data_IF_764562522130
#
_entry.id   IF_764562522130
#
_cell.length_a   1.000
_cell.length_b   1.000
_cell.length_c   1.000
_cell.angle_alpha   90.00
_cell.angle_beta   90.00
_cell.angle_gamma   90.00
#
_symmetry.space_group_name_H-M   'P 1'
#
loop_
_entity.id
_entity.type
_entity.pdbx_description
1 polymer ?
#
# COMPACT_ATOMS: atom_id res chain seq x y z
N UNK A 1 2.03 -3.87 -14.44
CA UNK A 1 0.93 -3.09 -13.71
C UNK A 1 1.69 -2.88 -12.42
N UNK A 2 1.97 -1.48 -12.01
CA UNK A 2 2.30 -1.19 -10.41
C UNK A 2 0.93 -1.12 -9.76
N UNK A 3 0.66 -2.14 -8.73
CA UNK A 3 -0.87 -2.02 -7.70
C UNK A 3 -0.60 -0.89 -6.72
N UNK A 4 0.48 -0.21 -6.85
CA UNK A 4 0.68 1.14 -6.18
C UNK A 4 -0.22 2.14 -6.62
N UNK A 5 0.33 2.41 -7.79
CA UNK A 5 0.02 3.48 -8.80
C UNK A 5 -1.79 3.36 -9.35
N UNK A 6 -1.86 2.24 -9.30
CA UNK A 6 -3.47 2.07 -9.40
C UNK A 6 -4.74 2.18 -8.29
N UNK A 7 -3.95 1.91 -7.21
CA UNK A 7 -4.78 1.80 -5.87
C UNK A 7 -4.81 3.32 -5.77
N UNK A 8 -3.76 3.98 -5.72
CA UNK A 8 -3.62 5.42 -6.23
C UNK A 8 -4.92 5.71 -6.97
N UNK A 9 -4.57 5.64 -8.05
CA UNK A 9 -5.64 6.08 -9.20
C UNK A 9 -7.09 5.91 -8.66
N UNK A 10 -7.31 4.60 -7.91
CA UNK A 10 -8.93 4.19 -7.64
C UNK A 10 -9.22 4.93 -6.50
N UNK A 11 -8.61 5.18 -5.79
CA UNK A 11 -8.52 6.17 -4.50
C UNK A 11 -8.66 7.17 -4.89
N UNK A 12 -7.73 8.07 -5.73
CA UNK A 12 -8.10 9.32 -6.46
C UNK A 12 -9.13 9.77 -6.55
N UNK A 13 -9.99 8.57 -7.67
CA UNK A 13 -11.38 8.76 -8.44
C UNK A 13 -12.56 8.81 -7.48
N UNK A 14 -12.07 8.64 -6.26
CA UNK A 14 -13.21 8.13 -5.74
C UNK A 14 -13.14 9.01 -4.38
N UNK A 15 -12.24 9.40 -4.03
CA UNK A 15 -11.69 10.96 -3.87
C UNK A 15 -12.93 12.17 -3.84
N UNK A 16 -12.56 12.09 -5.48
CA UNK A 16 -12.95 13.04 -6.34
C UNK A 16 -14.52 12.76 -6.45
N UNK A 17 -15.14 11.88 -6.60
CA UNK A 17 -16.23 12.05 -6.68
C UNK A 17 -17.28 11.90 -5.40
N UNK A 18 -16.46 11.82 -4.45
CA UNK A 18 -17.12 11.79 -2.68
C UNK A 18 -16.34 13.70 -2.34
N UNK A 19 -16.30 14.17 -3.15
CA UNK A 19 -15.76 15.80 -2.91
C UNK A 19 -14.50 16.15 -1.44
N UNK A 20 -13.50 14.97 -1.44
CA UNK A 20 -12.52 14.56 -0.31
C UNK A 20 -11.74 15.90 -0.51
N UNK A 21 -11.16 17.10 0.37
CA UNK A 21 -11.00 18.36 0.55
C UNK A 21 -9.25 18.37 -0.24
N UNK A 22 -8.38 16.79 -0.37
CA UNK A 22 -7.66 16.95 -0.91
C UNK A 22 -7.22 15.35 -1.50
N UNK A 23 -8.38 14.96 -2.88
CA UNK A 23 -8.13 13.44 -2.84
C UNK A 23 -6.70 12.89 -3.58
N UNK A 24 -6.22 13.80 -3.57
CA UNK A 24 -5.05 13.07 -4.28
C UNK A 24 -3.51 12.84 -2.59
N UNK A 25 -3.96 13.49 -1.82
CA UNK A 25 -2.85 13.64 -1.06
C UNK A 25 -4.16 11.78 0.49
N UNK A 26 -4.57 12.44 0.16
CA UNK A 26 -5.94 11.06 0.26
C UNK A 26 -5.64 9.43 -0.16
N UNK A 27 -4.91 9.72 -1.01
CA UNK A 27 -4.92 8.53 -2.13
C UNK A 27 -3.53 8.18 -2.16
N UNK A 28 -2.90 9.20 -1.65
CA UNK A 28 -1.39 8.58 -1.20
C UNK A 28 -1.41 7.80 0.11
N UNK A 29 -1.69 8.68 0.92
CA UNK A 29 -1.74 7.98 2.43
C UNK A 29 -2.79 6.46 2.06
N UNK A 30 -3.45 6.03 1.18
CA UNK A 30 -4.42 4.82 1.06
C UNK A 30 -2.89 3.79 0.42
N UNK A 31 -2.73 4.33 -0.49
CA UNK A 31 -1.38 3.28 -1.49
C UNK A 31 -0.11 2.94 -0.38
N UNK A 32 0.08 4.28 0.61
CA UNK A 32 1.53 3.85 1.71
C UNK A 32 0.55 2.93 2.49
N UNK A 33 -0.27 2.93 3.07
CA UNK A 33 -0.59 2.15 4.11
C UNK A 33 -0.86 0.76 3.38
N UNK A 34 -1.33 0.57 1.83
CA UNK A 34 -1.18 -0.68 1.47
C UNK A 34 0.55 -1.36 1.18
N UNK A 35 1.40 -0.27 0.81
CA UNK A 35 2.33 -0.70 0.70
C UNK A 35 3.14 -1.32 2.20
N UNK A 36 2.45 0.08 3.47
CA UNK A 36 3.11 -0.58 4.57
C UNK A 36 2.53 -1.86 5.36
N UNK A 37 1.54 -2.30 4.95
CA UNK A 37 0.18 -3.54 5.05
C UNK A 37 1.14 -4.92 4.19
N UNK A 38 1.98 -4.68 3.03
CA UNK A 38 2.25 -5.21 2.17
C UNK A 38 3.78 -5.72 3.31
N UNK A 39 4.82 -4.88 3.56
CA UNK A 39 5.65 -4.82 4.25
C UNK A 39 5.71 -5.82 5.38
N UNK A 40 4.87 -5.52 6.33
CA UNK A 40 4.33 -5.71 7.85
C UNK A 40 4.78 -7.23 7.57
N UNK A 41 3.39 -7.61 6.04
CA UNK A 41 3.47 -8.99 5.84
C UNK A 41 5.03 -10.01 5.33
N UNK A 42 5.72 -8.99 4.80
CA UNK A 42 6.92 -9.54 4.23
C UNK A 42 7.91 -9.75 5.59
N UNK A 43 8.15 -9.00 6.41
CA UNK A 43 8.21 -9.27 7.84
C UNK A 43 7.88 -9.89 8.67
N UNK A 44 6.67 -10.04 9.12
CA UNK A 44 5.82 -10.93 9.12
C UNK A 44 6.58 -12.68 9.06
N UNK A 45 5.85 -12.80 7.85
CA UNK A 45 6.26 -14.05 6.77
C UNK A 45 8.12 -14.43 7.51
N UNK A 46 8.97 -13.30 7.32
CA UNK A 46 10.72 -13.71 7.34
C UNK A 46 10.58 -13.71 8.99
N UNK A 47 9.97 -13.16 9.64
CA UNK A 47 10.26 -13.85 10.96
C UNK A 47 9.38 -15.05 11.56
N UNK A 48 8.61 -15.58 11.47
CA UNK A 48 7.70 -17.11 11.36
C UNK A 48 8.53 -17.98 11.03
N UNK A 49 9.59 -17.83 9.64
CA UNK A 49 10.23 -18.88 9.13
C UNK A 49 11.39 -19.06 9.60
N UNK A 50 11.67 -18.12 11.20
CA UNK A 50 12.82 -18.06 11.87
C UNK A 50 14.28 -17.53 10.40
N UNK A 51 14.07 -16.81 9.57
CA UNK A 51 15.06 -16.40 8.63
C UNK A 51 15.90 -15.17 9.12
N UNK A 52 15.07 -14.16 10.12
CA UNK A 52 15.27 -12.91 10.80
C UNK A 52 14.50 -12.79 11.95
N UNK A 53 15.02 -13.49 12.94
CA UNK A 53 14.68 -13.06 14.39
C UNK A 53 15.17 -11.78 14.89
N UNK A 54 15.55 -11.39 14.25
CA UNK A 54 15.70 -9.57 15.16
C UNK A 54 14.42 -9.18 14.38
N UNK A 55 14.01 -9.35 13.37
CA UNK A 55 12.32 -8.50 13.67
C UNK A 55 11.25 -8.74 14.52
N UNK A 56 11.61 -9.88 15.84
CA UNK A 56 10.60 -9.80 17.03
C UNK A 56 10.81 -8.38 17.57
N UNK A 57 11.03 -7.74 17.16
CA UNK A 57 11.20 -6.46 17.81
C UNK A 57 9.72 -5.62 17.59
N UNK A 58 9.55 -5.45 16.25
CA UNK A 58 8.40 -5.76 15.39
C UNK A 58 7.00 -5.86 15.88
N UNK A 59 6.84 -7.04 16.82
CA UNK A 59 6.17 -8.14 17.15
C UNK A 59 6.25 -7.93 18.95
N UNK A 60 6.91 -7.82 19.50
CA UNK A 60 7.07 -7.25 20.80
C UNK A 60 6.43 -6.14 20.87
N UNK A 61 5.43 -6.20 21.71
CA UNK A 61 4.45 -4.92 22.29
C UNK A 61 5.22 -4.37 23.65
N UNK A 62 6.35 -3.68 22.59
CA UNK A 62 6.99 -3.07 23.07
C UNK A 62 7.18 -1.31 23.02
N UNK A 63 7.13 -0.23 23.48
CA UNK A 63 6.78 0.66 22.85
C UNK A 63 8.19 1.20 21.78
N UNK A 64 9.13 0.15 22.30
CA UNK A 64 9.96 0.87 21.02
C UNK A 64 9.76 0.00 19.41
N UNK A 65 9.43 -0.70 19.52
CA UNK A 65 8.83 -1.38 18.23
C UNK A 65 7.28 -0.71 17.54
N UNK A 66 6.51 0.17 18.40
CA UNK A 66 5.70 0.91 18.15
C UNK A 66 5.84 1.77 17.31
N UNK A 67 7.41 2.81 18.08
CA UNK A 67 7.67 3.91 17.40
C UNK A 67 8.38 3.57 16.16
N UNK A 68 8.84 2.32 16.31
CA UNK A 68 9.66 2.47 14.71
C UNK A 68 8.81 1.57 13.60
N UNK A 69 7.97 1.14 14.11
CA UNK A 69 6.67 0.91 12.82
C UNK A 69 5.82 2.48 12.85
N UNK A 70 5.37 3.25 13.59
CA UNK A 70 5.26 4.44 13.26
C UNK A 70 6.22 5.44 12.40
N UNK A 71 7.80 5.14 12.39
CA UNK A 71 8.78 5.85 12.22
C UNK A 71 8.86 5.18 10.53
N UNK A 72 8.79 3.86 10.49
CA UNK A 72 8.86 3.58 8.93
C UNK A 72 7.49 3.87 8.30
N UNK A 73 6.30 3.79 8.84
CA UNK A 73 5.34 4.28 8.07
C UNK A 73 4.88 6.01 7.72
N UNK A 74 5.61 6.37 8.74
CA UNK A 74 5.95 7.78 8.46
C UNK A 74 7.16 8.13 7.54
N UNK A 75 8.06 7.41 7.07
CA UNK A 75 9.46 7.42 6.16
C UNK A 75 8.63 7.16 5.09
N UNK A 76 8.14 6.56 4.74
CA UNK A 76 7.43 5.70 3.70
C UNK A 76 6.48 6.67 3.04
N UNK A 77 5.55 7.02 4.05
CA UNK A 77 4.89 8.36 3.37
C UNK A 77 5.10 9.46 3.02
N UNK A 78 6.37 9.87 3.54
CA UNK A 78 7.20 11.14 2.86
C UNK A 78 7.60 10.87 1.47
N UNK A 79 8.20 9.97 1.50
CA UNK A 79 8.88 9.32 0.07
C UNK A 79 8.06 8.57 -0.59
N UNK A 80 7.10 8.55 -0.83
CA UNK A 80 5.56 8.28 -1.58
C UNK A 80 4.84 9.63 -2.12
N UNK A 81 5.02 10.57 -1.06
CA UNK A 81 4.75 11.91 -1.77
C UNK A 81 5.45 12.41 -2.50
N UNK A 82 6.63 12.79 -1.82
CA UNK A 82 7.42 13.26 -2.71
C UNK A 82 8.31 13.20 -4.09
N UNK A 83 8.39 11.33 -4.17
CA UNK A 83 9.11 10.76 -5.35
C UNK A 83 8.39 9.40 -5.76
N UNK A 84 7.66 8.95 -4.98
CA UNK A 84 7.01 8.10 -5.96
C UNK A 84 5.22 8.18 -7.15
N UNK A 85 4.86 9.13 -6.08
CA UNK A 85 3.37 10.02 -6.44
C UNK A 85 3.62 11.08 -6.79
N UNK A 86 4.65 11.70 -6.53
CA UNK A 86 5.55 13.01 -6.85
C UNK A 86 4.31 13.72 -7.24
N UNK A 87 3.36 14.34 -6.19
CA UNK A 87 1.91 15.07 -6.19
C UNK A 87 1.90 16.49 -6.46
N UNK A 88 3.54 16.88 -6.49
CA UNK A 88 3.79 18.34 -7.02
C UNK A 88 4.26 18.26 -8.46
N UNK A 89 4.65 17.05 -9.27
CA UNK A 89 5.23 16.81 -10.54
C UNK A 89 4.15 16.27 -11.69
N UNK A 90 4.84 16.82 -12.95
CA UNK A 90 3.82 15.90 -14.10
C UNK A 90 3.71 14.41 -14.44
N UNK A 91 4.79 13.63 -13.58
CA UNK A 91 4.71 12.45 -13.34
C UNK A 91 3.39 11.72 -12.60
N UNK A 92 2.84 12.56 -11.88
CA UNK A 92 1.48 12.38 -11.08
C UNK A 92 0.20 12.28 -12.31
N UNK A 93 0.26 13.72 -12.76
CA UNK A 93 -0.45 13.97 -14.18
C UNK A 93 -0.44 12.66 -15.42
N UNK A 94 0.50 12.70 -15.86
CA UNK A 94 1.16 11.44 -16.52
C UNK A 94 0.78 10.10 -16.48
N UNK A 95 1.18 9.98 -14.98
CA UNK A 95 0.26 8.44 -14.54
C UNK A 95 -1.28 8.30 -14.40
N UNK A 96 -2.06 9.69 -14.28
CA UNK A 96 -3.47 9.68 -14.24
C UNK A 96 -3.74 9.39 -15.44
N UNK A 97 -3.14 10.15 -16.45
CA UNK A 97 -3.93 10.38 -17.91
C UNK A 97 -3.58 9.01 -18.58
N UNK A 98 -2.57 7.92 -18.29
CA UNK A 98 -2.34 6.84 -19.18
C UNK A 98 -3.02 5.87 -18.75
N UNK A 99 -3.94 5.70 -17.23
CA UNK A 99 -4.93 5.02 -16.56
C UNK A 99 -6.22 5.55 -17.10
N UNK A 100 -6.50 6.70 -17.67
CA UNK A 100 -7.39 7.11 -17.83
C UNK A 100 -8.19 6.66 -19.29
N UNK A 101 -6.56 6.33 -20.18
CA UNK A 101 -6.59 6.07 -21.40
C UNK A 101 -7.08 5.04 -21.97
N UNK A 102 -7.05 3.67 -20.62
CA UNK A 102 -7.19 2.30 -20.67
C UNK A 102 -8.52 1.71 -21.23
N UNK A 103 -8.77 1.00 -21.78
CA UNK A 103 -9.97 0.26 -22.52
C UNK A 103 -10.87 -0.09 -21.05
N UNK A 104 -11.96 0.10 -21.31
CA UNK A 104 -12.87 -0.49 -20.03
C UNK A 104 -12.61 -1.84 -20.00
N UNK A 105 -12.49 -3.19 -20.56
CA UNK A 105 -12.06 -4.29 -20.35
C UNK A 105 -10.45 -4.33 -19.78
N UNK A 106 -9.61 -3.66 -20.01
CA UNK A 106 -8.06 -3.31 -19.15
C UNK A 106 -8.54 -2.54 -17.98
N UNK A 107 -9.31 -1.55 -17.78
CA UNK A 107 -9.61 -1.10 -16.14
C UNK A 107 -10.15 -2.14 -15.20
N UNK A 108 -11.09 -3.02 -15.54
CA UNK A 108 -11.85 -3.87 -15.29
C UNK A 108 -10.74 -4.63 -14.68
N UNK A 109 -9.87 -5.58 -15.32
CA UNK A 109 -8.88 -6.57 -15.08
C UNK A 109 -7.90 -5.91 -14.27
N UNK A 110 -7.16 -4.70 -14.45
CA UNK A 110 -6.57 -4.14 -13.26
C UNK A 110 -7.30 -3.78 -12.03
N UNK A 111 -8.38 -3.65 -12.06
CA UNK A 111 -9.37 -3.39 -10.63
C UNK A 111 -9.59 -4.72 -10.01
N UNK A 112 -9.96 -5.41 -10.67
CA UNK A 112 -9.93 -6.93 -10.10
C UNK A 112 -8.31 -7.35 -9.27
N UNK A 113 -7.66 -7.62 -9.97
CA UNK A 113 -5.99 -7.72 -9.98
C UNK A 113 -6.14 -6.91 -8.63
N UNK A 114 -6.04 -5.67 -8.22
CA UNK A 114 -5.94 -4.74 -7.27
C UNK A 114 -6.49 -5.15 -6.00
N UNK A 115 -7.54 -5.16 -6.13
CA UNK A 115 -8.10 -5.95 -4.76
C UNK A 115 -7.91 -7.35 -5.12
N UNK A 116 -7.39 -8.37 -5.27
CA UNK A 116 -7.15 -9.34 -5.20
C UNK A 116 -5.65 -9.38 -4.19
N UNK A 117 -4.90 -8.31 -4.69
CA UNK A 117 -3.29 -8.30 -4.11
C UNK A 117 -3.85 -7.33 -2.74
N UNK A 118 -4.97 -6.29 -3.04
CA UNK A 118 -5.02 -5.78 -1.46
C UNK A 118 -5.89 -5.96 -0.04
N UNK A 119 -6.74 -7.01 -0.88
CA UNK A 119 -7.75 -7.65 0.08
C UNK A 119 -7.24 -9.06 0.68
N UNK A 120 -7.33 -9.85 -0.65
CA UNK A 120 -7.31 -11.32 -0.70
C UNK A 120 -6.40 -12.01 -0.14
N UNK A 121 -4.68 -11.47 -0.32
CA UNK A 121 -3.75 -11.71 -0.48
C UNK A 121 -3.26 -11.54 1.23
N UNK A 122 -3.47 -10.65 1.56
CA UNK A 122 -3.32 -10.37 3.22
C UNK A 122 -4.10 -10.97 3.93
N UNK A 123 -5.43 -11.93 3.87
CA UNK A 123 -6.79 -12.50 4.31
C UNK A 123 -6.07 -14.29 4.71
N UNK A 124 -5.36 -14.41 2.93
CA UNK A 124 -4.39 -15.40 2.63
C UNK A 124 -3.05 -15.90 3.75
N UNK A 125 -2.70 -14.29 3.56
CA UNK A 125 -1.00 -14.68 4.42
C UNK A 125 -1.74 -14.64 6.09
N UNK A 126 -3.05 -13.97 6.48
CA UNK A 126 -2.92 -14.14 7.74
C UNK A 126 -3.24 -15.50 8.20
N UNK A 127 -4.71 -16.54 7.44
CA UNK A 127 -4.85 -17.96 7.52
C UNK A 127 -3.59 -18.86 7.00
N UNK A 128 -2.82 -18.20 6.61
CA UNK A 128 -1.27 -19.50 6.63
C UNK A 128 -0.26 -18.95 7.92
N UNK A 129 -0.60 -17.70 8.42
CA UNK A 129 0.47 -18.10 9.63
C UNK A 129 -0.33 -18.47 10.95
N UNK A 130 -1.47 -18.16 10.98
CA UNK A 130 -2.49 -18.72 12.19
C UNK A 130 -2.39 -20.57 11.67
N UNK A 131 -2.18 -20.73 10.30
CA UNK A 131 -2.09 -22.72 10.70
C UNK A 131 -0.57 -23.29 11.15
N UNK A 132 0.41 -22.27 10.98
CA UNK A 132 2.06 -22.34 11.11
C UNK A 132 2.68 -22.11 12.82
N UNK A 133 1.69 -21.20 13.41
CA UNK A 133 2.02 -20.94 14.36
C UNK A 133 1.07 -22.42 15.29
#
# INVERSE_FOLDING_TARGET
MNIYKYTFYLFYKFGKKIKTPDPAFAAVCVATAVMFLHLAFVVGFLYSMGILPVLKIFFDNSIGGKLLALSIGYTLLVINVRYIFGLKRREYHDSIKRLESDSRKKKIIKTLTTFFFILILPLLFLFFLWHIQ
#
